data_IF_805763575988
#
_entry.id   IF_805763575988
#
_cell.length_a   1.000
_cell.length_b   1.000
_cell.length_c   1.000
_cell.angle_alpha   90.00
_cell.angle_beta   90.00
_cell.angle_gamma   90.00
#
_symmetry.space_group_name_H-M   'P 1'
#
loop_
_entity.id
_entity.type
_entity.pdbx_description
1 polymer ?
#
# COMPACT_ATOMS: atom_id res chain seq x y z
N UNK A 1 23.86 33.98 -6.49
CA UNK A 1 23.26 33.05 -4.91
C UNK A 1 21.74 33.68 -4.87
N UNK A 2 21.12 32.72 -5.65
CA UNK A 2 19.10 32.93 -5.57
C UNK A 2 18.52 31.94 -4.97
N UNK A 3 18.32 31.78 -4.32
CA UNK A 3 17.02 31.28 -3.61
C UNK A 3 16.27 29.83 -4.16
N UNK A 4 16.68 29.02 -3.35
CA UNK A 4 15.41 28.62 -2.19
C UNK A 4 14.26 28.49 -3.05
N UNK A 5 13.89 27.41 -3.81
CA UNK A 5 12.78 26.19 -3.83
C UNK A 5 12.47 25.16 -3.62
N UNK A 6 12.44 25.34 -2.33
CA UNK A 6 12.24 24.21 -0.74
C UNK A 6 10.83 23.90 -1.63
N UNK A 7 10.56 23.16 -2.73
CA UNK A 7 9.33 22.78 -2.91
C UNK A 7 9.01 21.27 -1.90
N UNK A 8 8.01 22.13 -1.17
CA UNK A 8 7.32 21.46 -0.22
C UNK A 8 6.89 20.19 -0.08
N UNK A 9 7.91 18.90 -0.23
CA UNK A 9 7.30 17.36 -0.62
C UNK A 9 7.10 17.36 1.13
N UNK A 10 6.21 17.48 1.84
CA UNK A 10 5.55 16.82 3.15
C UNK A 10 4.81 15.86 2.26
N UNK A 11 6.48 14.81 2.57
CA UNK A 11 5.87 13.34 2.06
C UNK A 11 7.10 12.84 3.48
N UNK A 12 7.11 13.07 4.80
CA UNK A 12 8.03 12.61 5.79
C UNK A 12 7.20 12.28 6.91
N UNK A 13 6.59 10.58 6.99
CA UNK A 13 6.25 10.35 7.99
C UNK A 13 4.46 10.04 7.73
N UNK A 14 4.06 10.26 7.16
CA UNK A 14 2.56 10.30 7.54
C UNK A 14 2.45 8.71 7.43
N UNK A 15 1.62 8.41 9.07
CA UNK A 15 1.02 6.99 9.33
C UNK A 15 0.18 7.16 8.20
N UNK A 16 -0.26 6.58 7.36
CA UNK A 16 -1.58 6.01 6.64
C UNK A 16 -2.35 5.57 7.65
N UNK A 17 -3.55 6.04 8.62
CA UNK A 17 -4.35 6.07 9.37
C UNK A 17 -5.17 6.74 8.89
N UNK A 18 -5.07 6.67 7.37
CA UNK A 18 -6.60 7.27 6.77
C UNK A 18 -7.99 6.76 6.36
N UNK A 19 -8.63 7.38 7.06
CA UNK A 19 -10.16 6.45 6.83
C UNK A 19 -10.14 5.78 5.43
N UNK A 20 -10.25 6.94 4.47
CA UNK A 20 -10.09 7.02 3.05
C UNK A 20 -9.42 5.36 2.60
N UNK A 21 -8.18 4.77 3.59
CA UNK A 21 -7.70 4.03 3.27
C UNK A 21 -7.70 2.37 4.33
N UNK A 22 -7.92 1.27 3.86
CA UNK A 22 -7.80 0.21 4.31
C UNK A 22 -6.68 -0.36 4.35
N UNK A 23 -6.28 -1.23 5.57
CA UNK A 23 -4.89 -2.23 5.42
C UNK A 23 -5.08 -3.35 6.04
N UNK A 24 -4.03 -4.12 4.97
CA UNK A 24 -4.23 -5.81 5.25
C UNK A 24 -2.66 -6.21 5.21
N UNK A 25 -2.70 -7.11 6.17
CA UNK A 25 -1.32 -7.66 6.71
C UNK A 25 -1.06 -8.34 5.62
N UNK A 26 0.12 -8.98 5.02
CA UNK A 26 0.27 -9.91 3.99
C UNK A 26 2.28 -10.79 4.35
N UNK A 27 2.04 -11.68 4.21
CA UNK A 27 3.31 -12.71 4.78
C UNK A 27 4.06 -12.69 3.22
N UNK A 28 4.21 -11.93 2.41
CA UNK A 28 5.25 -11.96 1.33
C UNK A 28 5.75 -10.62 1.86
N UNK A 29 7.14 -10.01 1.07
CA UNK A 29 7.88 -9.29 1.07
C UNK A 29 7.34 -8.11 0.24
N UNK A 30 7.67 -6.65 0.78
CA UNK A 30 7.50 -5.53 0.00
C UNK A 30 7.95 -5.39 -2.00
N UNK A 31 8.31 -6.42 -1.96
CA UNK A 31 9.35 -6.64 -3.61
C UNK A 31 8.00 -7.52 -4.18
N UNK A 32 7.90 -8.73 -3.30
CA UNK A 32 6.95 -9.66 -3.59
C UNK A 32 5.02 -9.65 -3.91
N UNK A 33 5.22 -8.34 -2.60
CA UNK A 33 4.04 -7.69 -3.24
C UNK A 33 3.84 -6.79 -4.01
N UNK A 34 4.64 -5.84 -4.54
CA UNK A 34 4.74 -5.12 -5.82
C UNK A 34 4.56 -5.57 -6.90
N UNK A 35 5.62 -7.14 -7.05
CA UNK A 35 5.13 -7.77 -8.23
C UNK A 35 3.75 -8.54 -8.72
N UNK A 36 3.60 -8.44 -7.55
CA UNK A 36 1.63 -9.08 -7.65
C UNK A 36 0.71 -8.22 -7.94
N UNK A 37 1.03 -6.69 -7.75
CA UNK A 37 0.43 -5.46 -7.45
C UNK A 37 0.26 -5.22 -9.19
N UNK A 38 1.68 -5.23 -9.78
CA UNK A 38 1.90 -5.06 -11.43
C UNK A 38 1.38 -6.03 -12.37
N UNK A 39 1.71 -7.49 -11.89
CA UNK A 39 0.90 -8.54 -12.42
C UNK A 39 -0.57 -8.32 -12.62
N UNK A 40 -1.29 -8.15 -11.42
CA UNK A 40 -2.88 -7.93 -11.43
C UNK A 40 -3.07 -6.97 -12.18
N UNK A 41 -2.42 -5.65 -12.06
CA UNK A 41 -2.82 -4.56 -12.13
C UNK A 41 -1.75 -2.98 -13.21
N UNK A 42 -2.26 -3.77 -14.72
CA UNK A 42 -1.27 -2.76 -15.74
C UNK A 42 -1.81 -1.08 -15.33
N UNK A 43 -0.44 -0.36 -16.05
CA UNK A 43 -0.69 1.00 -15.81
C UNK A 43 -1.22 1.98 -14.18
N UNK A 44 0.24 0.99 -13.20
CA UNK A 44 0.56 1.36 -12.20
C UNK A 44 2.05 2.29 -11.96
N UNK A 45 2.00 2.66 -11.06
CA UNK A 45 3.77 3.49 -10.87
C UNK A 45 3.51 3.01 -9.45
N UNK A 46 4.65 1.75 -8.83
CA UNK A 46 5.36 1.75 -7.73
C UNK A 46 6.48 3.12 -7.51
N UNK A 47 6.79 3.95 -6.64
CA UNK A 47 7.82 4.86 -5.97
C UNK A 47 7.87 4.73 -4.71
N UNK A 48 9.45 4.24 -4.51
CA UNK A 48 10.01 3.63 -3.32
C UNK A 48 10.04 4.94 -2.58
N UNK A 49 9.37 5.29 -1.54
CA UNK A 49 9.53 6.10 -0.53
C UNK A 49 10.19 5.40 0.99
N UNK A 50 10.39 6.36 1.65
CA UNK A 50 10.74 6.35 3.42
C UNK A 50 9.51 5.26 3.97
N UNK A 51 8.63 5.50 3.74
CA UNK A 51 7.50 4.69 4.32
C UNK A 51 6.72 3.68 3.56
N UNK A 52 7.43 3.06 2.56
CA UNK A 52 7.47 1.88 1.78
C UNK A 52 7.35 2.37 0.26
N UNK A 53 6.36 1.44 -1.04
CA UNK A 53 6.52 1.48 -1.62
C UNK A 53 5.34 1.82 -2.30
N UNK A 54 5.05 3.56 -2.84
CA UNK A 54 3.34 4.18 -3.13
C UNK A 54 3.25 3.68 -4.58
N UNK A 55 2.35 3.27 -4.56
CA UNK A 55 1.77 2.52 -6.09
C UNK A 55 0.61 3.95 -6.27
N UNK A 56 0.89 4.39 -7.65
CA UNK A 56 -0.31 5.46 -8.25
C UNK A 56 -0.35 4.74 -9.23
N UNK A 57 -1.61 5.53 -10.07
CA UNK A 57 -2.22 5.57 -11.54
C UNK A 57 -1.23 6.22 -12.29
N UNK A 58 -1.28 6.19 -13.36
CA UNK A 58 -0.67 6.96 -14.27
C UNK A 58 -0.99 8.97 -14.56
N UNK A 59 -2.32 8.59 -13.61
CA UNK A 59 -2.52 10.14 -13.41
C UNK A 59 -2.43 10.85 -12.64
N UNK A 60 -1.68 9.76 -11.88
CA UNK A 60 -0.72 10.54 -10.56
C UNK A 60 -1.23 10.07 -9.18
N UNK A 61 -2.58 9.28 -9.17
CA UNK A 61 -3.43 9.15 -8.11
C UNK A 61 -3.12 7.98 -6.93
N UNK A 62 -2.72 8.28 -6.01
CA UNK A 62 -2.46 6.92 -5.15
C UNK A 62 -3.47 6.36 -5.01
N UNK A 63 -3.18 5.39 -5.35
CA UNK A 63 -4.38 3.63 -4.91
C UNK A 63 -4.29 2.81 -3.65
N UNK A 64 -2.08 3.00 -3.50
CA UNK A 64 -2.26 1.89 -2.55
C UNK A 64 -0.66 2.26 -2.05
N UNK A 65 -0.50 1.80 -0.90
CA UNK A 65 0.92 1.71 -0.26
C UNK A 65 1.44 0.21 0.44
N UNK A 66 2.76 -0.54 0.15
CA UNK A 66 2.99 -1.46 0.52
C UNK A 66 4.20 -1.44 1.54
N UNK A 67 4.60 -1.91 2.47
CA UNK A 67 5.28 -1.19 3.84
C UNK A 67 5.81 -2.70 4.20
N UNK A 68 7.36 -2.54 5.10
CA UNK A 68 7.58 -3.58 5.46
C UNK A 68 6.79 -3.54 6.83
N UNK A 69 6.33 -4.65 7.42
CA UNK A 69 5.52 -4.81 8.95
C UNK A 69 6.75 -4.64 9.85
N UNK A 70 6.55 -3.41 10.68
CA UNK A 70 7.01 -3.00 11.89
C UNK A 70 6.99 -3.63 13.45
N UNK A 71 5.94 -4.69 13.11
CA UNK A 71 6.21 -5.65 13.86
C UNK A 71 7.09 -7.74 13.55
N UNK A 72 7.92 -7.54 14.31
CA UNK A 72 8.84 -9.19 14.34
C UNK A 72 7.75 -10.32 14.52
N UNK A 73 6.48 -10.42 14.00
CA UNK A 73 5.54 -11.58 14.09
C UNK A 73 6.16 -12.01 13.03
N UNK A 74 6.64 -12.78 12.74
CA UNK A 74 7.36 -14.26 11.77
C UNK A 74 6.26 -14.59 10.72
N UNK A 75 5.19 -14.18 10.96
CA UNK A 75 4.01 -14.67 9.83
C UNK A 75 4.01 -13.20 9.01
N UNK A 76 4.33 -11.82 9.15
CA UNK A 76 3.76 -10.87 8.68
C UNK A 76 5.15 -10.48 8.12
N UNK A 77 5.41 -10.06 6.90
CA UNK A 77 6.07 -9.79 6.26
C UNK A 77 6.09 -8.42 5.41
N UNK A 78 4.96 -7.87 5.26
CA UNK A 78 4.89 -6.87 4.60
C UNK A 78 3.05 -6.22 5.10
N UNK A 79 2.90 -5.07 4.97
CA UNK A 79 1.57 -4.38 5.04
C UNK A 79 1.05 -3.31 3.59
N UNK A 80 0.13 -3.76 3.20
CA UNK A 80 -0.88 -3.38 2.18
C UNK A 80 -1.61 -1.93 2.73
N UNK A 81 -1.50 -0.98 2.57
CA UNK A 81 -2.44 -0.28 2.38
C UNK A 81 -3.53 0.65 1.01
N UNK A 82 -4.51 0.12 1.03
CA UNK A 82 -5.55 0.48 -0.12
C UNK A 82 -6.42 1.01 0.40
N UNK A 83 -6.96 2.16 -1.09
CA UNK A 83 -7.78 3.00 -0.65
C UNK A 83 -9.26 2.37 -1.02
N UNK A 84 -10.51 3.01 -0.55
CA UNK A 84 -11.83 2.31 -0.65
C UNK A 84 -12.60 3.68 -0.80
N UNK A 85 -12.58 4.61 -0.08
CA UNK A 85 -13.49 5.80 -0.24
C UNK A 85 -12.49 7.14 -0.70
N UNK A 86 -13.41 8.04 -1.12
CA UNK A 86 -12.76 8.19 -2.57
C UNK A 86 -12.54 9.43 -2.98
N UNK A 87 -11.63 9.10 -3.83
CA UNK A 87 -10.81 10.51 -5.31
C UNK A 87 -11.19 10.14 -5.99
N UNK A 88 -11.90 8.79 -7.03
CA UNK A 88 -12.36 8.78 -8.10
C UNK A 88 -12.73 7.19 -8.37
N UNK A 89 -13.57 6.71 -9.17
CA UNK A 89 -14.09 5.45 -9.02
C UNK A 89 -13.34 4.41 -9.74
N UNK A 90 -11.99 4.89 -10.43
CA UNK A 90 -11.27 3.97 -11.32
C UNK A 90 -10.11 4.35 -10.28
N UNK A 91 -9.77 5.04 -9.53
CA UNK A 91 -8.54 4.75 -8.13
C UNK A 91 -9.16 3.58 -7.15
N UNK A 92 -10.31 3.83 -6.55
CA UNK A 92 -10.99 3.29 -6.22
C UNK A 92 -11.18 1.35 -6.55
N UNK A 93 -11.53 1.44 -7.70
CA UNK A 93 -11.49 -0.18 -8.81
C UNK A 93 -10.48 -1.15 -8.62
N UNK A 94 -9.18 0.09 -9.08
CA UNK A 94 -8.18 -0.64 -9.21
C UNK A 94 -7.13 -0.94 -7.64
N UNK A 95 -7.57 -0.49 -6.45
CA UNK A 95 -7.14 -0.85 -5.47
C UNK A 95 -8.18 -1.83 -4.73
N UNK A 96 -9.24 -2.01 -5.29
CA UNK A 96 -9.83 -3.23 -5.23
C UNK A 96 -9.19 -4.33 -5.72
N UNK A 97 -8.73 -4.39 -6.82
CA UNK A 97 -8.32 -5.46 -7.95
C UNK A 97 -6.93 -5.81 -6.82
N UNK A 98 -6.15 -4.86 -6.52
CA UNK A 98 -4.92 -4.90 -6.09
C UNK A 98 -5.33 -5.72 -4.45
N UNK A 99 -5.97 -5.31 -3.91
CA UNK A 99 -6.44 -6.10 -2.38
C UNK A 99 -6.95 -7.37 -2.54
N UNK A 100 -7.79 -7.89 -3.74
CA UNK A 100 -8.09 -9.00 -3.61
C UNK A 100 -7.05 -10.16 -4.44
N UNK A 101 -5.99 -9.26 -5.07
CA UNK A 101 -4.91 -10.18 -5.55
C UNK A 101 -4.01 -10.69 -4.53
N UNK A 102 -4.11 -9.98 -3.58
CA UNK A 102 -3.26 -10.23 -2.76
C UNK A 102 -3.53 -10.82 -1.54
N UNK A 103 -5.16 -11.19 -1.16
CA UNK A 103 -5.92 -11.80 -0.44
C UNK A 103 -5.50 -12.93 0.06
N UNK A 104 -4.89 -13.55 -1.49
CA UNK A 104 -4.25 -15.34 -1.17
C UNK A 104 -3.20 -14.88 -0.17
N UNK A 105 -2.48 -14.18 -0.22
CA UNK A 105 -0.76 -13.81 0.83
C UNK A 105 -1.44 -13.34 2.45
N UNK A 106 -2.92 -12.72 2.68
CA UNK A 106 -3.22 -12.79 3.68
C UNK A 106 -3.43 -13.57 5.04
N UNK A 107 -2.60 -13.40 5.58
CA UNK A 107 -2.79 -14.33 6.79
C UNK A 107 -4.24 -14.07 7.10
N UNK A 108 -4.80 -14.54 7.71
CA UNK A 108 -5.95 -14.83 8.10
C UNK A 108 -5.88 -14.45 10.06
N UNK A 109 -6.04 -13.48 10.27
CA UNK A 109 -5.87 -12.92 11.46
C UNK A 109 -6.50 -14.13 12.17
N UNK A 110 -5.71 -14.81 13.01
CA UNK A 110 -5.91 -15.81 13.72
C UNK A 110 -6.84 -15.92 14.82
N UNK A 111 -7.83 -16.60 14.48
CA UNK A 111 -9.26 -16.73 15.40
C UNK A 111 -8.76 -17.45 16.42
N UNK A 112 -8.16 -17.31 17.15
CA UNK A 112 -7.89 -17.28 18.51
C UNK A 112 -9.03 -18.15 18.69
N UNK A 113 -9.14 -19.59 18.85
CA UNK A 113 -10.46 -20.46 19.86
C UNK A 113 -10.41 -20.14 21.32
N UNK A 114 -10.65 -19.42 21.71
CA UNK A 114 -11.03 -19.24 23.46
C UNK A 114 -11.69 -20.39 23.79
N UNK A 115 -10.82 -21.30 24.44
CA UNK A 115 -11.33 -22.87 24.68
C UNK A 115 -11.42 -22.49 26.20
#
# INVERSE_FOLDING_TARGET
MTNSSEESTADAGESFTDPEFATMPLEISVDEAIDEVHDAVKGLHGTPTPVGIKVRTTDGMLVAVVRESEHEDDAVSSRLSYRIEPASELATRKAQKIATALERFTTPAETVPSG
#
